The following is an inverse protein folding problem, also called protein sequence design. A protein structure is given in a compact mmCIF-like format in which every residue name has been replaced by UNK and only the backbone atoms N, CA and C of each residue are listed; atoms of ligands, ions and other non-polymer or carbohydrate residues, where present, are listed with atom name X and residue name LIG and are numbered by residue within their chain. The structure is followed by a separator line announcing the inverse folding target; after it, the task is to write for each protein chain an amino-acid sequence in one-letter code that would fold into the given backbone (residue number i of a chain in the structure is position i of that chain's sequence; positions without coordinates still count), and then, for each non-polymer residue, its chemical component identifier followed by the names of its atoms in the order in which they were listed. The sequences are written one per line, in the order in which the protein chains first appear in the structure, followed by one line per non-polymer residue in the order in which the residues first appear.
data_IF_592324060499
#
_entry.id   IF_592324060499
#
_cell.length_a   1.000
_cell.length_b   1.000
_cell.length_c   1.000
_cell.angle_alpha   90.00
_cell.angle_beta   90.00
_cell.angle_gamma   90.00
#
_symmetry.space_group_name_H-M   'P 1'
#
loop_
_entity.id
_entity.type
_entity.pdbx_description
1 polymer ?
#
# COMPACT_ATOMS: atom_id res chain seq x y z
N UNK A 1 26.32 5.15 -21.42
CA UNK A 1 24.64 4.93 -20.79
C UNK A 1 24.81 5.19 -19.49
N UNK A 2 23.86 6.03 -18.94
CA UNK A 2 24.32 6.72 -17.49
C UNK A 2 24.25 5.15 -16.41
N UNK A 3 24.89 4.69 -15.34
CA UNK A 3 24.69 3.70 -14.63
C UNK A 3 23.54 4.09 -13.77
N UNK A 4 22.52 3.20 -13.98
CA UNK A 4 21.39 3.54 -12.55
C UNK A 4 21.37 3.15 -11.75
N UNK A 5 22.47 3.81 -10.74
CA UNK A 5 22.84 3.85 -9.31
C UNK A 5 21.18 3.69 -8.93
N UNK A 6 20.48 2.43 -7.93
CA UNK A 6 19.74 2.79 -7.21
C UNK A 6 20.31 3.34 -6.19
N UNK A 7 19.54 4.47 -5.49
CA UNK A 7 19.63 5.09 -3.93
C UNK A 7 19.18 4.29 -3.19
N UNK A 8 19.59 3.52 -2.08
CA UNK A 8 19.43 2.30 -1.34
C UNK A 8 18.38 3.23 0.32
N UNK A 9 18.55 4.21 0.30
CA UNK A 9 18.74 5.64 1.29
C UNK A 9 17.51 5.82 0.79
N UNK A 10 17.18 6.06 -0.12
CA UNK A 10 15.65 6.84 -0.81
C UNK A 10 15.01 5.84 -1.22
N UNK A 11 15.39 4.66 -1.48
CA UNK A 11 14.32 3.49 -1.47
C UNK A 11 13.61 2.64 0.04
N UNK A 12 14.17 3.00 0.83
CA UNK A 12 14.47 2.57 2.32
C UNK A 12 13.08 4.28 3.17
N UNK A 13 13.63 5.08 2.84
CA UNK A 13 13.12 6.23 3.21
C UNK A 13 11.06 5.97 2.25
N UNK A 14 11.30 5.59 1.35
CA UNK A 14 9.97 5.75 0.57
C UNK A 14 9.25 4.44 0.93
N UNK A 15 9.71 3.17 0.92
CA UNK A 15 9.38 1.85 1.73
C UNK A 15 8.63 2.37 3.29
N UNK A 16 9.21 3.34 4.47
CA UNK A 16 9.09 3.53 5.53
C UNK A 16 7.91 4.40 5.49
N UNK A 17 7.74 5.52 4.59
CA UNK A 17 6.29 6.46 4.16
C UNK A 17 5.42 5.19 3.84
N UNK A 18 5.28 4.77 2.59
CA UNK A 18 4.13 3.55 2.46
C UNK A 18 4.14 2.73 3.48
N UNK A 19 4.77 2.02 4.54
CA UNK A 19 4.37 1.58 6.11
C UNK A 19 3.39 2.07 7.04
N UNK A 20 3.87 3.94 6.90
CA UNK A 20 3.39 4.59 7.80
C UNK A 20 1.72 4.66 7.51
N UNK A 21 1.83 4.92 5.74
CA UNK A 21 0.25 4.71 5.69
C UNK A 21 -0.55 3.98 5.58
N UNK A 22 -0.02 2.69 5.44
CA UNK A 22 -0.91 1.45 5.51
C UNK A 22 -1.22 1.27 6.82
N UNK A 23 -0.32 1.73 7.84
CA UNK A 23 -0.26 1.03 9.38
C UNK A 23 -1.36 2.14 9.83
N UNK A 24 -1.68 3.58 9.32
CA UNK A 24 -2.63 4.44 9.09
C UNK A 24 -3.85 3.99 8.84
N UNK A 25 -4.17 3.53 7.46
CA UNK A 25 -5.55 2.62 7.43
C UNK A 25 -5.95 1.75 8.04
N UNK A 26 -4.87 0.65 8.39
CA UNK A 26 -5.39 -0.23 9.38
C UNK A 26 -6.53 0.18 10.61
N UNK A 27 -6.04 1.67 11.14
CA UNK A 27 -6.19 1.98 12.23
C UNK A 27 -7.71 2.64 12.09
N UNK A 28 -8.09 2.89 10.70
CA UNK A 28 -9.03 3.28 10.15
C UNK A 28 -10.32 2.33 9.64
N UNK A 29 -9.72 1.36 8.80
CA UNK A 29 -10.51 -0.09 8.29
C UNK A 29 -11.44 -0.88 9.16
N UNK A 30 -10.66 -0.89 10.39
CA UNK A 30 -11.35 -1.68 11.37
C UNK A 30 -13.13 -0.56 12.31
N UNK A 31 -12.67 0.53 11.75
CA UNK A 31 -13.74 1.45 12.85
C UNK A 31 -14.96 1.05 11.80
N UNK A 32 -15.12 1.02 10.27
CA UNK A 32 -15.58 1.12 9.34
C UNK A 32 -16.47 -0.73 9.02
N UNK A 33 -15.91 -1.39 10.00
CA UNK A 33 -16.36 -2.43 9.97
C UNK A 33 -17.86 -2.37 9.98
N UNK A 34 -18.51 -3.49 10.07
CA UNK A 34 -20.07 -3.47 10.31
C UNK A 34 -20.29 -4.15 12.16
N UNK A 35 -21.05 -2.90 12.74
CA UNK A 35 -21.09 -2.87 13.99
C UNK A 35 -20.01 -2.44 14.73
N UNK A 36 -18.87 -1.48 14.04
CA UNK A 36 -17.97 -0.66 14.48
C UNK A 36 -18.03 0.79 14.60
N UNK A 37 -17.82 1.59 15.06
CA UNK A 37 -17.91 2.91 15.64
C UNK A 37 -19.17 3.64 14.42
N UNK A 38 -17.69 3.60 12.73
CA UNK A 38 -18.03 3.94 11.66
C UNK A 38 -19.17 3.15 10.94
N UNK A 39 -19.02 1.60 11.51
CA UNK A 39 -19.73 0.93 10.37
C UNK A 39 -21.22 0.83 10.84
N UNK A 40 -21.91 1.61 11.83
CA UNK A 40 -23.31 1.82 12.01
C UNK A 40 -23.80 2.99 11.37
N UNK A 41 -24.66 2.75 11.11
CA UNK A 41 -25.71 3.62 10.32
C UNK A 41 -26.49 4.68 11.11
N UNK A 42 -26.49 6.17 11.22
CA UNK A 42 -26.85 7.00 12.23
C UNK A 42 -28.23 6.63 11.93
N UNK A 43 -29.17 7.12 13.12
CA UNK A 43 -30.48 7.00 13.05
C UNK A 43 -31.16 8.00 12.69
N UNK A 44 -31.77 8.30 11.04
CA UNK A 44 -32.10 8.89 10.07
C UNK A 44 -33.68 9.76 10.13
N UNK A 45 -34.47 8.69 11.50
CA UNK A 45 -35.49 9.23 11.52
C UNK A 45 -36.61 8.79 10.77
N UNK A 46 -38.08 8.80 10.54
CA UNK A 46 -39.10 8.46 9.71
C UNK A 46 -39.83 9.53 9.18
N UNK A 47 -39.12 10.35 8.91
CA UNK A 47 -39.56 11.85 7.72
C UNK A 47 -39.38 11.06 6.27
N UNK A 48 -40.45 11.80 5.22
CA UNK A 48 -40.00 11.61 4.20
C UNK A 48 -38.44 11.61 3.31
N UNK A 49 -37.95 12.58 4.14
CA UNK A 49 -36.54 12.85 3.57
C UNK A 49 -35.10 11.90 4.61
N UNK A 50 -36.10 10.84 4.80
CA UNK A 50 -35.49 10.02 5.79
C UNK A 50 -34.92 8.42 5.08
N UNK A 51 -35.48 8.50 4.00
CA UNK A 51 -35.47 7.25 2.59
C UNK A 51 -33.73 7.41 2.80
N UNK A 52 -34.42 9.10 2.02
CA UNK A 52 -33.17 9.19 0.77
C UNK A 52 -31.80 9.21 1.92
N UNK A 53 -31.89 9.41 2.73
CA UNK A 53 -30.42 10.08 3.85
C UNK A 53 -29.96 8.52 4.47
N UNK A 54 -30.79 7.63 4.28
CA UNK A 54 -30.15 6.15 4.07
C UNK A 54 -29.55 5.62 3.11
N UNK A 55 -30.19 5.73 1.92
CA UNK A 55 -29.79 5.72 0.39
C UNK A 55 -28.52 6.43 0.58
N UNK A 56 -27.99 7.48 0.56
CA UNK A 56 -27.01 8.40 0.45
C UNK A 56 -26.13 7.49 1.36
N UNK A 57 -26.41 7.67 2.85
CA UNK A 57 -25.21 6.71 3.53
C UNK A 57 -24.70 5.76 3.58
N UNK A 58 -25.46 5.11 2.64
CA UNK A 58 -25.36 3.53 2.76
C UNK A 58 -24.46 3.62 1.20
N UNK A 59 -24.73 4.36 0.10
CA UNK A 59 -23.32 4.33 -0.93
C UNK A 59 -22.39 5.09 -0.26
N UNK A 60 -21.88 6.27 0.40
CA UNK A 60 -21.13 7.07 0.90
C UNK A 60 -19.85 6.10 1.58
N UNK A 61 -20.92 5.54 2.62
CA UNK A 61 -20.37 4.29 2.97
C UNK A 61 -19.32 3.40 2.20
N UNK A 62 -20.25 2.61 1.64
CA UNK A 62 -19.81 1.45 0.95
C UNK A 62 -18.68 1.96 -0.35
N UNK A 63 -18.95 3.20 -1.12
CA UNK A 63 -17.67 4.25 -1.87
C UNK A 63 -16.46 4.02 -0.47
N UNK A 64 -16.66 4.75 0.62
CA UNK A 64 -15.21 4.68 1.25
C UNK A 64 -14.82 3.52 1.85
N UNK A 65 -15.53 2.46 1.84
CA UNK A 65 -14.91 1.18 2.31
C UNK A 65 -14.50 0.65 0.91
N UNK A 66 -15.02 0.79 -0.17
CA UNK A 66 -14.12 0.24 -1.22
C UNK A 66 -12.52 1.21 -1.67
N UNK A 67 -12.71 2.46 -1.40
CA UNK A 67 -11.57 2.91 -1.64
C UNK A 67 -10.40 2.56 -0.86
N UNK A 68 -10.79 2.54 0.29
CA UNK A 68 -9.68 2.34 1.38
C UNK A 68 -9.22 1.17 1.45
N UNK A 69 -10.03 0.35 0.94
CA UNK A 69 -9.40 -1.14 0.36
C UNK A 69 -8.60 -1.07 -0.44
N UNK A 70 -8.96 -0.31 -1.81
CA UNK A 70 -8.44 -0.27 -3.08
C UNK A 70 -6.86 0.51 -2.59
N UNK A 71 -7.03 1.48 -1.65
CA UNK A 71 -5.95 1.87 -1.24
C UNK A 71 -4.63 1.32 -0.35
N UNK A 72 -5.58 0.32 0.47
CA UNK A 72 -4.81 -0.56 0.95
C UNK A 72 -3.65 -2.03 0.06
N UNK A 73 -4.88 -1.80 -0.82
CA UNK A 73 -3.87 -3.13 -2.36
C UNK A 73 -2.76 -2.17 -2.53
N UNK A 74 -3.18 -1.35 -3.10
CA UNK A 74 -1.93 -0.60 -3.50
C UNK A 74 -0.73 -0.36 -3.06
N UNK A 75 -0.55 0.09 -1.65
CA UNK A 75 0.04 0.08 -0.79
C UNK A 75 1.25 -0.83 -0.14
N UNK A 76 0.43 -2.38 -0.32
CA UNK A 76 0.65 -3.37 -0.14
C UNK A 76 1.77 -3.78 -1.75
N UNK A 77 0.80 -3.57 -2.43
CA UNK A 77 1.57 -3.85 -4.26
C UNK A 77 2.71 -2.68 -4.30
N UNK A 78 3.11 -1.86 -3.80
CA UNK A 78 4.58 -1.00 -4.04
C UNK A 78 5.03 -1.32 -2.91
N UNK A 79 4.62 -1.96 -1.99
CA UNK A 79 5.68 -2.54 -0.81
C UNK A 79 6.59 -3.88 -1.44
N UNK A 80 5.64 -4.32 -1.98
CA UNK A 80 6.18 -5.52 -2.65
C UNK A 80 6.59 -5.51 -3.78
N UNK A 81 6.86 -4.78 -4.75
CA UNK A 81 7.41 -3.92 -5.81
C UNK A 81 8.65 -3.70 -5.37
N UNK A 82 8.58 -3.35 -4.44
CA UNK A 82 10.00 -1.90 -3.56
C UNK A 82 10.85 -3.22 -3.43
N UNK A 83 10.37 -4.42 -2.43
CA UNK A 83 11.55 -5.94 -2.15
C UNK A 83 11.70 -6.23 -3.21
N UNK A 84 10.96 -6.48 -4.08
CA UNK A 84 11.35 -7.03 -5.39
C UNK A 84 12.49 -6.97 -6.28
N UNK A 85 12.42 -5.27 -6.46
CA UNK A 85 13.19 -4.36 -7.25
C UNK A 85 14.45 -4.87 -6.55
N UNK A 86 14.74 -4.60 -4.82
CA UNK A 86 15.97 -4.62 -4.54
C UNK A 86 16.26 -6.34 -4.23
N UNK A 87 15.91 -7.06 -4.31
CA UNK A 87 15.70 -8.33 -4.27
C UNK A 87 17.04 -8.38 -5.35
N UNK A 88 16.11 -8.53 -6.64
CA UNK A 88 16.76 -8.35 -8.04
C UNK A 88 18.18 -7.54 -8.53
N UNK A 89 18.28 -6.62 -7.55
CA UNK A 89 19.46 -5.63 -7.66
C UNK A 89 20.68 -6.44 -7.02
N UNK A 90 20.06 -6.64 -5.63
CA UNK A 90 21.55 -7.75 -4.97
C UNK A 90 21.84 -8.94 -6.01
N UNK A 91 20.97 -9.59 -6.16
CA UNK A 91 21.28 -10.90 -7.60
C UNK A 91 21.95 -10.49 -8.86
N UNK A 92 22.01 -9.70 -9.13
CA UNK A 92 22.73 -8.53 -10.52
C UNK A 92 23.80 -8.27 -9.84
N UNK A 93 23.83 -7.49 -8.73
CA UNK A 93 25.47 -7.18 -8.01
C UNK A 93 26.21 -8.59 -7.72
N UNK A 94 25.60 -9.85 -7.31
CA UNK A 94 26.33 -10.86 -6.61
C UNK A 94 26.86 -11.41 -8.28
N UNK A 95 26.03 -11.72 -9.25
CA UNK A 95 26.35 -12.43 -10.29
C UNK A 95 27.51 -11.28 -11.07
N UNK A 96 27.38 -9.99 -11.14
CA UNK A 96 28.68 -9.23 -11.15
C UNK A 96 30.25 -9.42 -10.83
N UNK A 97 29.83 -9.67 -9.36
CA UNK A 97 31.20 -10.05 -8.45
C UNK A 97 31.89 -11.61 -8.89
N UNK A 98 31.24 -12.46 -9.40
CA UNK A 98 31.13 -13.63 -9.79
C UNK A 98 31.35 -13.99 -10.84
N UNK A 99 31.21 -13.48 -12.08
CA UNK A 99 32.02 -12.85 -13.69
C UNK A 99 33.55 -12.16 -13.17
N UNK A 100 33.61 -11.13 -12.62
CA UNK A 100 34.61 -10.57 -12.25
C UNK A 100 36.10 -11.45 -11.54
N UNK A 101 35.68 -11.95 -10.50
CA UNK A 101 36.46 -13.42 -9.97
C UNK A 101 36.59 -14.17 -11.24
N UNK A 102 35.81 -14.86 -11.75
CA UNK A 102 36.42 -15.82 -12.92
C UNK A 102 37.43 -15.03 -13.80
N UNK A 103 36.90 -14.36 -14.24
CA UNK A 103 37.77 -13.04 -15.00
C UNK A 103 39.20 -13.22 -14.45
N UNK A 104 39.48 -12.79 -13.12
CA UNK A 104 40.17 -12.61 -12.45
C UNK A 104 41.41 -13.99 -12.48
N UNK A 105 40.90 -15.02 -12.09
CA UNK A 105 40.91 -16.40 -12.22
C UNK A 105 41.85 -16.69 -13.26
N UNK A 106 41.21 -16.22 -14.66
CA UNK A 106 41.43 -16.72 -15.78
C UNK A 106 42.91 -16.73 -16.60
N UNK A 107 43.70 -15.51 -15.75
CA UNK A 107 45.03 -14.41 -15.91
C UNK A 107 46.23 -14.56 -15.26
#
# INVERSE_FOLDING_TARGET
MAERVIDPEALEEYRTLIREQLDHLETIIPRLEKGQSLGRAPAFGQMDASKAAHESYAAFHQTTWDNLQDLRGALNGMIKTLNDSAELAEEADKAGEDEMDRYESEL
#
